data_IF_194282051851
#
_entry.id   IF_194282051851
#
_cell.length_a   1.000
_cell.length_b   1.000
_cell.length_c   1.000
_cell.angle_alpha   90.00
_cell.angle_beta   90.00
_cell.angle_gamma   90.00
#
_symmetry.space_group_name_H-M   'P 1'
#
loop_
_entity.id
_entity.type
_entity.pdbx_description
1 polymer ?
#
# COMPACT_ATOMS: atom_id res chain seq x y z
N UNK A 1 20.55 -31.11 18.60
CA UNK A 1 21.49 -29.49 18.83
C UNK A 1 19.73 -29.01 18.63
N UNK A 2 18.96 -29.20 17.97
CA UNK A 2 17.64 -27.84 18.35
C UNK A 2 16.86 -28.23 19.86
N UNK A 3 17.54 -29.40 20.21
CA UNK A 3 16.56 -29.17 21.70
C UNK A 3 17.20 -28.39 22.80
N UNK A 4 18.35 -28.10 22.98
CA UNK A 4 19.39 -27.22 23.79
C UNK A 4 18.47 -25.65 23.09
N UNK A 5 18.29 -25.27 22.08
CA UNK A 5 18.21 -24.20 21.77
C UNK A 5 17.09 -23.90 22.26
N UNK A 6 16.19 -24.37 22.24
CA UNK A 6 14.65 -24.72 22.59
C UNK A 6 14.67 -24.01 24.30
N UNK A 7 15.20 -25.04 25.18
CA UNK A 7 15.97 -24.87 25.94
C UNK A 7 15.98 -23.70 26.69
N UNK A 8 17.40 -23.08 26.08
CA UNK A 8 17.72 -22.05 26.37
C UNK A 8 16.74 -20.59 26.25
N UNK A 9 16.14 -20.58 25.13
CA UNK A 9 14.73 -19.49 24.75
C UNK A 9 13.67 -20.09 25.90
N UNK A 10 13.57 -20.75 26.39
CA UNK A 10 12.51 -20.84 27.46
C UNK A 10 13.03 -20.13 29.12
N UNK A 11 14.90 -20.24 29.21
CA UNK A 11 14.50 -20.07 30.16
C UNK A 11 15.42 -18.44 30.18
N UNK A 12 15.61 -18.12 29.24
CA UNK A 12 15.63 -16.46 29.20
C UNK A 12 13.96 -15.80 29.57
N UNK A 13 12.96 -16.32 28.75
CA UNK A 13 11.89 -16.11 29.67
C UNK A 13 11.32 -15.98 30.69
N UNK A 14 11.53 -16.23 32.05
CA UNK A 14 11.39 -17.11 33.02
C UNK A 14 12.15 -16.23 34.56
N UNK A 15 13.36 -14.94 34.39
CA UNK A 15 14.50 -15.20 34.99
C UNK A 15 14.42 -13.50 35.06
N UNK A 16 12.52 -12.82 35.36
CA UNK A 16 12.50 -11.65 35.97
C UNK A 16 11.36 -11.37 37.03
N UNK A 17 12.11 -11.98 38.51
CA UNK A 17 11.48 -11.90 39.52
C UNK A 17 12.23 -11.96 40.86
N UNK A 18 12.20 -11.07 41.58
CA UNK A 18 12.57 -11.52 43.23
C UNK A 18 13.70 -10.89 43.21
N UNK A 19 14.65 -10.11 44.08
CA UNK A 19 14.33 -9.43 45.13
C UNK A 19 14.67 -7.90 45.68
N UNK A 20 13.98 -6.90 46.00
CA UNK A 20 15.05 -5.96 46.81
C UNK A 20 14.02 -5.49 48.22
N UNK A 21 14.19 -6.24 49.33
CA UNK A 21 13.63 -5.97 50.28
C UNK A 21 14.42 -4.92 51.40
N UNK A 22 14.51 -3.52 51.03
CA UNK A 22 15.35 -2.55 51.61
C UNK A 22 14.66 -2.34 53.58
N UNK A 23 15.13 -2.79 54.37
CA UNK A 23 14.95 -2.39 55.42
C UNK A 23 14.89 -1.21 56.05
N UNK A 24 13.39 -0.84 57.04
CA UNK A 24 13.41 0.33 57.55
C UNK A 24 14.24 0.55 58.99
N UNK A 25 15.31 1.34 58.61
CA UNK A 25 15.93 1.20 59.95
C UNK A 25 15.27 3.05 60.27
N UNK A 26 14.93 2.70 61.55
CA UNK A 26 14.42 4.28 62.43
C UNK A 26 15.36 5.34 62.92
N UNK A 27 16.15 6.19 61.90
CA UNK A 27 17.07 7.09 62.75
C UNK A 27 16.82 8.05 62.42
N UNK A 28 16.28 9.30 63.37
CA UNK A 28 16.37 10.84 63.51
C UNK A 28 17.35 11.32 62.64
N UNK A 29 16.74 12.22 61.88
CA UNK A 29 17.76 12.93 60.60
C UNK A 29 17.96 13.97 60.63
N UNK A 30 18.77 15.02 61.55
CA UNK A 30 18.76 16.69 61.50
C UNK A 30 18.66 17.53 60.54
N UNK A 31 17.90 18.68 60.68
CA UNK A 31 17.38 19.80 59.63
C UNK A 31 18.49 20.04 58.83
N UNK A 32 18.81 19.58 57.36
CA UNK A 32 19.46 19.95 56.49
C UNK A 32 18.65 21.69 56.06
N UNK A 33 19.86 22.89 55.59
CA UNK A 33 19.05 23.64 55.55
C UNK A 33 18.72 23.89 53.76
N UNK A 34 17.88 24.40 53.58
CA UNK A 34 17.29 23.82 52.43
C UNK A 34 18.45 24.98 50.74
N UNK A 35 17.99 24.01 50.11
CA UNK A 35 18.97 24.20 48.90
C UNK A 35 17.79 24.73 48.27
N UNK A 36 18.89 25.95 46.70
CA UNK A 36 17.91 26.70 46.09
C UNK A 36 17.06 26.07 45.27
N UNK A 37 15.68 26.38 45.33
CA UNK A 37 14.88 26.16 44.38
C UNK A 37 15.48 26.00 42.83
N UNK A 38 16.02 24.97 42.29
CA UNK A 38 16.18 25.30 40.96
C UNK A 38 15.37 25.45 40.28
N UNK A 39 14.82 26.35 39.76
CA UNK A 39 13.58 26.84 38.47
C UNK A 39 13.06 26.07 37.74
N UNK A 40 12.38 25.12 37.98
CA UNK A 40 12.60 24.10 36.64
C UNK A 40 11.64 24.35 35.45
N UNK A 41 12.77 24.45 34.34
CA UNK A 41 12.27 24.51 32.86
C UNK A 41 11.15 24.17 32.64
N UNK A 42 9.92 24.69 32.45
CA UNK A 42 8.57 23.67 31.52
C UNK A 42 8.80 22.76 30.45
N UNK A 43 8.60 22.02 29.93
CA UNK A 43 8.66 21.35 28.56
C UNK A 43 7.67 22.01 27.94
N UNK A 44 7.54 22.41 26.72
CA UNK A 44 5.86 22.03 26.02
C UNK A 44 6.20 21.16 24.40
N UNK A 45 5.50 20.31 24.81
CA UNK A 45 5.54 18.87 23.74
C UNK A 45 4.86 19.80 22.13
N UNK A 46 5.62 19.54 21.13
CA UNK A 46 5.68 19.96 19.75
C UNK A 46 5.38 18.67 18.93
N UNK A 47 3.75 18.62 18.63
CA UNK A 47 3.67 17.51 17.27
C UNK A 47 3.44 18.04 16.16
N UNK A 48 3.45 17.39 15.04
CA UNK A 48 3.12 17.65 13.87
C UNK A 48 2.62 16.88 13.18
N UNK A 49 1.00 17.22 12.47
CA UNK A 49 0.29 16.69 11.57
C UNK A 49 1.07 17.15 10.13
N UNK A 50 1.56 16.76 8.70
CA UNK A 50 1.96 17.19 8.27
C UNK A 50 1.10 16.06 6.88
N UNK A 51 0.84 16.40 5.61
CA UNK A 51 -0.11 15.72 4.80
C UNK A 51 -1.88 15.34 5.42
N UNK A 52 -1.97 14.23 4.41
CA UNK A 52 -3.64 13.92 4.70
C UNK A 52 -3.75 13.26 5.95
N UNK A 53 -4.65 13.60 6.95
CA UNK A 53 -4.82 13.04 8.44
C UNK A 53 -6.00 11.92 7.99
N UNK A 54 -5.13 10.41 7.78
CA UNK A 54 -5.65 9.21 7.78
C UNK A 54 -5.64 8.81 9.13
N UNK A 55 -6.00 7.82 10.03
CA UNK A 55 -6.34 6.89 11.08
C UNK A 55 -4.45 6.52 11.86
N UNK A 56 -3.12 6.60 11.24
CA UNK A 56 -1.87 6.61 11.76
C UNK A 56 -2.10 8.27 12.26
N UNK A 57 -2.44 9.47 11.73
CA UNK A 57 -2.06 10.69 12.13
C UNK A 57 -2.99 10.74 13.24
N UNK A 58 -4.13 10.62 13.34
CA UNK A 58 -5.28 10.05 14.01
C UNK A 58 -4.47 9.93 15.27
N UNK A 59 -4.42 8.55 15.28
CA UNK A 59 -3.88 7.27 16.60
C UNK A 59 -2.46 8.44 17.24
N UNK A 60 -1.39 8.95 16.64
CA UNK A 60 -0.47 9.62 16.72
C UNK A 60 -0.76 10.54 17.68
N UNK A 61 -1.66 11.60 16.83
CA UNK A 61 -1.95 13.08 18.02
C UNK A 61 -2.88 12.14 18.76
N UNK A 62 -3.87 11.30 19.23
CA UNK A 62 -4.31 11.11 20.17
C UNK A 62 -3.74 10.82 21.61
N UNK A 63 -2.62 9.76 21.17
CA UNK A 63 -1.64 9.74 22.04
C UNK A 63 -0.91 10.37 23.07
N UNK A 64 -0.46 11.53 21.64
CA UNK A 64 0.37 12.68 22.33
C UNK A 64 -0.37 13.45 22.85
N UNK A 65 -1.66 14.01 22.87
CA UNK A 65 -2.36 14.82 23.49
C UNK A 65 -2.72 13.79 25.18
N UNK A 66 -3.36 12.91 25.03
CA UNK A 66 -3.43 11.87 26.64
C UNK A 66 -2.01 11.58 26.87
N UNK A 67 -1.10 11.30 26.49
CA UNK A 67 0.43 11.51 27.26
C UNK A 67 0.58 12.94 27.85
N UNK A 68 0.57 14.40 27.48
CA UNK A 68 1.07 15.59 27.84
C UNK A 68 -0.46 15.69 28.98
N UNK A 69 -1.53 14.82 28.60
CA UNK A 69 -2.32 15.21 29.86
C UNK A 69 -2.05 14.12 31.11
N UNK A 70 -0.97 13.31 30.60
CA UNK A 70 -0.56 11.78 32.12
C UNK A 70 0.62 12.73 32.52
N UNK A 71 1.21 13.58 32.10
CA UNK A 71 2.29 14.69 32.95
C UNK A 71 1.53 15.72 33.99
N UNK A 72 2.32 15.44 34.92
CA UNK A 72 1.72 16.64 36.04
C UNK A 72 2.18 17.80 35.58
N UNK A 73 1.63 18.97 36.00
CA UNK A 73 1.71 20.35 35.90
C UNK A 73 2.03 20.54 34.11
N UNK A 74 2.22 19.33 33.20
CA UNK A 74 2.06 19.71 31.86
C UNK A 74 1.63 21.10 31.58
N UNK A 75 2.25 22.38 30.94
CA UNK A 75 1.94 23.52 30.30
C UNK A 75 1.00 23.87 29.43
N UNK A 76 1.10 23.35 28.52
CA UNK A 76 0.40 23.10 26.88
C UNK A 76 0.93 21.93 26.54
N UNK A 77 0.17 21.85 25.18
CA UNK A 77 0.94 21.11 23.81
C UNK A 77 0.65 21.81 23.25
N UNK A 78 1.72 21.76 21.52
CA UNK A 78 1.33 21.96 20.44
C UNK A 78 1.30 21.52 19.38
N UNK A 79 0.16 21.59 18.58
CA UNK A 79 0.32 20.84 17.19
C UNK A 79 0.62 21.97 16.39
N UNK A 80 1.87 21.61 15.70
CA UNK A 80 1.80 22.39 13.64
C UNK A 80 1.48 21.48 12.99
N UNK A 81 0.15 22.65 12.22
CA UNK A 81 -0.48 22.02 11.11
C UNK A 81 0.09 22.54 9.58
N UNK A 82 0.14 21.12 9.13
CA UNK A 82 0.19 21.52 7.21
C UNK A 82 -0.34 20.39 6.96
N UNK A 83 -1.39 20.59 6.66
CA UNK A 83 -2.74 19.82 6.23
C UNK A 83 -3.48 20.15 4.65
N UNK A 84 -3.91 18.96 3.42
CA UNK A 84 -4.70 19.42 2.69
C UNK A 84 -6.21 18.40 3.01
N UNK A 85 -6.61 18.36 4.43
CA UNK A 85 -7.75 17.75 4.96
C UNK A 85 -7.11 16.02 5.18
N UNK A 86 -8.64 15.19 5.38
CA UNK A 86 -8.16 13.75 5.55
C UNK A 86 -9.57 13.47 6.11
N UNK A 87 -9.71 12.02 6.78
CA UNK A 87 -10.91 11.21 7.03
C UNK A 87 -11.63 12.23 8.24
N UNK A 88 -13.04 12.42 7.91
CA UNK A 88 -13.97 12.79 9.48
C UNK A 88 -14.18 11.79 10.23
N UNK A 89 -13.83 10.49 10.44
CA UNK A 89 -13.59 10.02 11.44
C UNK A 89 -12.32 10.42 11.91
N UNK A 90 -10.90 10.28 11.70
CA UNK A 90 -10.08 11.11 12.21
C UNK A 90 -10.24 12.27 12.86
N UNK A 91 -11.06 13.33 11.88
CA UNK A 91 -11.15 14.45 12.18
C UNK A 91 -11.38 14.14 13.63
N UNK A 92 -12.82 13.96 13.62
CA UNK A 92 -13.97 13.52 15.07
C UNK A 92 -13.36 13.01 15.79
N UNK A 93 -12.83 12.42 15.79
CA UNK A 93 -11.82 11.41 17.28
C UNK A 93 -10.79 12.75 17.69
N UNK A 94 -9.74 13.02 17.17
CA UNK A 94 -8.48 14.23 17.32
C UNK A 94 -9.61 15.14 17.71
N UNK A 95 -10.64 15.92 17.39
CA UNK A 95 -11.47 16.56 17.69
C UNK A 95 -11.86 16.16 19.00
N UNK A 96 -12.37 15.44 19.65
CA UNK A 96 -12.76 15.28 20.98
C UNK A 96 -11.90 15.04 22.02
N UNK A 97 -10.72 14.46 21.57
CA UNK A 97 -9.88 14.30 22.48
C UNK A 97 -9.19 15.34 23.13
N UNK A 98 -9.22 17.24 21.75
CA UNK A 98 -8.51 18.18 21.91
C UNK A 98 -9.80 18.69 22.88
N UNK A 99 -11.45 19.06 22.70
CA UNK A 99 -12.12 18.81 23.69
C UNK A 99 -11.70 18.79 25.16
N UNK A 100 -11.96 17.04 25.20
CA UNK A 100 -11.26 16.80 26.49
C UNK A 100 -10.47 16.79 27.17
N UNK A 101 -9.35 17.55 26.44
CA UNK A 101 -7.62 18.14 26.98
C UNK A 101 -7.88 18.57 28.39
N UNK A 102 -7.56 18.06 29.21
CA UNK A 102 -7.54 19.11 30.74
C UNK A 102 -6.14 20.04 31.15
N UNK A 103 -5.17 19.94 29.89
CA UNK A 103 -4.19 20.97 29.71
C UNK A 103 -4.91 21.66 28.40
N UNK A 104 -4.20 23.20 28.34
CA UNK A 104 -4.12 23.66 26.95
C UNK A 104 -3.64 23.18 26.08
N UNK A 105 -4.45 23.38 24.58
CA UNK A 105 -3.89 22.98 23.41
C UNK A 105 -3.96 23.90 22.59
N UNK A 106 -2.94 24.26 21.84
CA UNK A 106 -2.18 24.97 20.97
C UNK A 106 -1.78 24.55 19.64
N UNK A 107 -2.43 25.23 18.60
CA UNK A 107 -2.63 24.61 17.00
C UNK A 107 -1.98 26.19 16.53
N UNK A 108 -0.89 25.59 15.86
CA UNK A 108 0.17 26.51 14.83
C UNK A 108 0.12 26.09 13.44
N UNK A 109 -0.53 27.07 12.56
CA UNK A 109 -0.45 26.48 10.71
C UNK A 109 1.06 27.04 10.45
N UNK A 110 1.78 25.47 10.50
CA UNK A 110 3.21 26.03 9.98
C UNK A 110 4.56 25.40 9.70
N UNK A 111 4.85 24.83 8.88
CA UNK A 111 5.92 26.21 7.93
C UNK A 111 5.26 27.47 7.42
N UNK A 112 5.96 28.71 7.20
CA UNK A 112 5.13 29.47 6.25
C UNK A 112 4.97 28.29 4.87
N UNK A 113 3.91 28.72 4.48
CA UNK A 113 3.36 28.03 3.17
C UNK A 113 2.84 26.82 3.36
N UNK A 114 2.56 26.30 4.83
CA UNK A 114 1.79 24.98 4.99
C UNK A 114 0.44 25.93 4.78
N UNK A 115 -0.75 24.56 4.92
CA UNK A 115 -2.23 24.63 5.51
C UNK A 115 -3.02 24.28 6.48
N UNK A 116 -4.00 24.69 6.94
CA UNK A 116 -4.95 23.94 7.62
C UNK A 116 -6.04 23.92 6.81
N UNK A 117 -5.45 23.36 5.64
CA UNK A 117 -7.64 23.02 4.56
C UNK A 117 -8.39 21.51 5.56
N UNK A 118 -9.79 22.09 5.00
CA UNK A 118 -10.51 20.82 5.22
C UNK A 118 -10.60 20.76 6.81
N UNK A 119 -10.28 19.16 6.68
CA UNK A 119 -10.07 18.84 8.16
C UNK A 119 -9.27 19.54 9.03
N UNK A 120 -8.30 20.27 8.54
CA UNK A 120 -7.07 21.06 9.25
C UNK A 120 -7.99 22.25 10.06
N UNK A 121 -8.52 22.48 9.05
CA UNK A 121 -10.04 23.87 9.65
C UNK A 121 -10.66 23.40 10.70
N UNK A 122 -11.24 22.70 10.79
CA UNK A 122 -11.86 21.65 12.27
C UNK A 122 -11.14 22.03 13.11
N UNK A 123 -10.23 20.93 13.34
CA UNK A 123 -8.89 20.83 14.23
C UNK A 123 -8.38 22.17 14.79
N UNK A 124 -8.08 22.96 14.29
CA UNK A 124 -7.84 24.49 14.29
C UNK A 124 -8.87 25.04 14.93
N UNK A 125 -10.13 24.49 15.04
CA UNK A 125 -11.13 25.48 15.60
C UNK A 125 -11.40 24.96 16.67
N UNK A 126 -10.93 23.53 17.23
CA UNK A 126 -11.35 22.93 18.37
C UNK A 126 -10.08 23.64 19.42
N UNK A 127 -8.54 23.68 18.92
CA UNK A 127 -7.99 24.43 19.66
C UNK A 127 -7.80 25.43 20.67
N UNK A 128 -7.74 24.95 21.96
CA UNK A 128 -7.97 26.32 22.63
C UNK A 128 -7.29 27.75 22.34
N UNK A 129 -6.03 27.94 21.48
CA UNK A 129 -5.21 28.70 21.29
C UNK A 129 -5.24 28.45 19.22
N UNK A 130 -5.30 28.84 18.83
CA UNK A 130 -5.15 29.44 17.05
C UNK A 130 -3.91 30.11 16.88
N UNK A 131 -3.33 29.69 16.09
CA UNK A 131 -2.33 30.24 15.40
C UNK A 131 -2.10 29.90 13.95
N UNK A 132 -1.19 31.41 13.01
CA UNK A 132 -0.87 30.83 12.01
C UNK A 132 0.48 31.48 11.77
N UNK A 133 1.48 30.52 10.84
CA UNK A 133 2.71 31.46 10.83
C UNK A 133 2.63 32.68 9.46
N UNK A 134 3.01 33.42 8.96
CA UNK A 134 2.97 34.55 8.22
C UNK A 134 3.13 33.01 6.52
N UNK A 135 2.16 33.87 5.59
CA UNK A 135 1.95 33.24 4.41
C UNK A 135 1.75 31.69 4.36
N UNK A 136 0.68 31.68 5.54
CA UNK A 136 -0.36 29.97 5.62
C UNK A 136 -1.67 30.76 5.62
N UNK A 137 -2.19 29.28 4.71
CA UNK A 137 -3.64 29.82 4.30
C UNK A 137 -4.83 28.89 5.41
N UNK A 138 -6.10 28.92 5.80
CA UNK A 138 -6.70 28.12 6.41
C UNK A 138 -8.43 28.40 5.72
N UNK A 139 -9.21 27.03 6.19
CA UNK A 139 -10.58 27.11 4.94
C UNK A 139 -10.96 26.32 3.68
N UNK A 140 -11.60 26.02 3.12
CA UNK A 140 -11.87 25.21 2.34
C UNK A 140 -12.44 23.91 2.91
N UNK A 141 -13.19 24.14 3.83
CA UNK A 141 -13.83 23.30 5.13
C UNK A 141 -14.87 22.20 4.61
N UNK A 142 -15.95 22.36 3.16
CA UNK A 142 -16.49 21.36 2.69
C UNK A 142 -16.41 20.41 2.27
N UNK A 143 -17.17 19.93 3.02
CA UNK A 143 -17.06 18.11 3.16
C UNK A 143 -17.04 17.47 1.87
N UNK A 144 -16.73 16.89 1.00
CA UNK A 144 -16.92 16.27 -0.42
C UNK A 144 -16.82 14.29 0.24
N UNK A 145 -17.96 13.78 -0.47
CA UNK A 145 -18.39 12.48 -0.19
C UNK A 145 -16.99 11.85 -1.01
N UNK A 146 -16.06 10.90 -0.18
CA UNK A 146 -15.25 9.50 -0.82
C UNK A 146 -16.22 8.85 -1.20
N UNK A 147 -16.08 8.90 -2.95
CA UNK A 147 -17.46 7.64 -3.39
C UNK A 147 -18.24 8.15 -4.48
N UNK A 148 -17.65 8.83 -5.27
CA UNK A 148 -18.83 9.43 -6.40
C UNK A 148 -20.05 8.31 -6.94
N UNK A 149 -20.77 8.78 -7.51
CA UNK A 149 -21.88 7.45 -8.43
C UNK A 149 -20.84 6.39 -9.11
N UNK A 150 -22.03 5.26 -8.57
CA UNK A 150 -21.25 3.89 -8.85
C UNK A 150 -21.47 4.17 -10.62
N UNK A 151 -21.02 2.72 -10.83
CA UNK A 151 -20.83 2.51 -12.37
C UNK A 151 -21.96 2.68 -13.49
N UNK A 152 -22.21 3.85 -14.32
CA UNK A 152 -23.04 4.34 -15.17
C UNK A 152 -24.32 5.34 -14.93
N UNK A 153 -23.34 6.30 -13.92
CA UNK A 153 -23.59 7.66 -14.23
C UNK A 153 -22.25 8.65 -15.01
N UNK A 154 -23.54 8.84 -16.74
CA UNK A 154 -22.61 9.99 -17.29
C UNK A 154 -22.26 11.17 -16.46
N UNK A 155 -20.86 11.95 -16.81
CA UNK A 155 -20.74 12.87 -16.51
C UNK A 155 -21.61 13.83 -16.79
N UNK A 156 -22.78 14.23 -16.13
CA UNK A 156 -23.71 15.23 -16.24
C UNK A 156 -23.16 16.48 -15.96
N UNK A 157 -22.44 17.32 -16.52
CA UNK A 157 -22.76 19.00 -16.46
C UNK A 157 -23.36 19.59 -16.50
N UNK A 158 -24.49 19.16 -15.89
CA UNK A 158 -25.48 19.84 -14.71
C UNK A 158 -25.61 19.69 -13.60
N UNK A 159 -25.27 21.03 -12.99
CA UNK A 159 -25.52 21.34 -11.43
C UNK A 159 -26.34 20.74 -10.83
N UNK A 160 -26.80 19.07 -10.85
CA UNK A 160 -27.55 18.91 -10.12
C UNK A 160 -27.77 19.26 -9.04
N UNK A 161 -29.44 19.37 -8.26
CA UNK A 161 -29.48 20.04 -6.96
C UNK A 161 -28.86 19.24 -5.87
N UNK A 162 -27.83 19.23 -4.93
CA UNK A 162 -27.38 18.73 -3.96
C UNK A 162 -28.34 17.55 -3.94
N UNK A 163 -27.99 15.92 -3.26
CA UNK A 163 -28.87 15.31 -2.67
C UNK A 163 -29.23 15.54 -1.59
N UNK A 164 -30.33 14.54 -1.33
CA UNK A 164 -31.10 15.03 -0.14
C UNK A 164 -29.75 14.37 1.43
N UNK A 165 -28.93 13.24 0.84
CA UNK A 165 -27.96 12.92 1.73
C UNK A 165 -26.80 13.75 1.45
N UNK A 166 -26.24 14.62 0.62
CA UNK A 166 -24.76 15.71 0.57
C UNK A 166 -25.44 17.01 1.42
N UNK A 167 -26.54 17.33 1.48
CA UNK A 167 -27.45 18.55 1.84
C UNK A 167 -27.47 17.78 3.55
N UNK A 168 -27.55 17.23 3.91
CA UNK A 168 -27.37 16.21 5.36
C UNK A 168 -26.11 16.59 5.82
N UNK A 169 -25.04 15.99 5.15
CA UNK A 169 -23.74 16.16 5.49
C UNK A 169 -23.15 17.22 5.15
N UNK A 170 -23.64 18.64 4.70
CA UNK A 170 -23.31 19.88 4.62
C UNK A 170 -23.43 20.52 5.58
N UNK A 171 -25.09 20.22 6.03
CA UNK A 171 -25.51 20.99 7.08
C UNK A 171 -25.18 20.23 8.81
N UNK A 172 -24.40 19.01 8.73
CA UNK A 172 -23.98 18.18 9.95
C UNK A 172 -22.35 19.04 9.60
N UNK A 173 -21.99 19.26 8.81
CA UNK A 173 -20.33 20.06 8.76
C UNK A 173 -20.62 21.83 8.88
N UNK A 174 -21.78 22.44 9.12
CA UNK A 174 -22.07 23.52 9.01
C UNK A 174 -22.01 23.70 10.70
N UNK A 175 -23.01 22.73 10.85
CA UNK A 175 -23.49 22.85 12.78
C UNK A 175 -21.87 22.62 13.51
N UNK A 176 -21.59 21.54 13.01
CA UNK A 176 -20.18 21.18 14.02
C UNK A 176 -19.02 22.59 13.97
N UNK A 177 -18.76 22.95 12.81
CA UNK A 177 -17.93 23.91 12.37
C UNK A 177 -18.20 24.77 13.29
N UNK A 178 -19.71 25.68 13.09
CA UNK A 178 -20.25 26.95 14.03
C UNK A 178 -20.31 26.87 15.56
N UNK A 179 -20.44 25.18 15.81
CA UNK A 179 -20.30 25.06 17.00
C UNK A 179 -18.98 25.17 18.27
N UNK A 180 -17.61 24.87 17.13
CA UNK A 180 -16.52 24.82 17.36
C UNK A 180 -16.26 26.53 18.19
N UNK A 181 -16.60 26.98 16.74
CA UNK A 181 -16.65 28.53 16.37
C UNK A 181 -17.26 29.23 18.15
N UNK A 182 -18.30 28.73 18.07
CA UNK A 182 -18.92 29.59 19.66
C UNK A 182 -17.84 29.12 20.58
N UNK A 183 -17.88 28.11 21.03
CA UNK A 183 -17.04 27.28 22.26
C UNK A 183 -15.97 27.90 22.26
N UNK A 184 -15.06 28.62 20.97
CA UNK A 184 -13.90 28.79 21.32
C UNK A 184 -13.88 30.42 21.37
N UNK A 185 -15.16 31.03 21.20
CA UNK A 185 -15.01 32.91 20.56
C UNK A 185 -14.97 33.46 19.49
N UNK A 186 -14.82 31.80 18.66
CA UNK A 186 -14.38 32.99 17.30
C UNK A 186 -15.49 32.69 16.13
N UNK A 187 -15.09 33.64 15.32
CA UNK A 187 -15.73 33.84 13.92
C UNK A 187 -16.70 32.90 13.11
N UNK A 188 -17.81 32.97 13.73
CA UNK A 188 -19.10 31.92 13.65
C UNK A 188 -19.63 31.85 11.89
N UNK A 189 -19.81 33.11 11.75
CA UNK A 189 -20.20 33.33 10.22
C UNK A 189 -19.36 33.35 9.21
N UNK A 190 -17.75 33.77 9.08
CA UNK A 190 -16.71 33.03 8.61
C UNK A 190 -16.74 31.08 8.38
N UNK A 191 -16.51 31.09 9.84
CA UNK A 191 -16.97 29.12 9.76
C UNK A 191 -17.33 28.82 8.98
N UNK A 192 -18.87 29.29 9.20
CA UNK A 192 -20.06 28.31 8.15
C UNK A 192 -19.32 28.75 6.73
N UNK A 193 -18.99 30.35 5.90
CA UNK A 193 -18.38 30.09 4.86
C UNK A 193 -17.59 29.63 4.30
N UNK A 194 -16.61 28.88 5.32
CA UNK A 194 -15.73 28.28 5.09
C UNK A 194 -16.01 26.77 4.77
N UNK A 195 -17.12 26.21 4.91
CA UNK A 195 -17.76 25.06 5.01
C UNK A 195 -18.72 25.17 3.65
N UNK A 196 -19.81 26.36 3.89
CA UNK A 196 -20.65 26.72 2.57
C UNK A 196 -20.03 27.03 1.05
N UNK A 197 -19.19 27.79 1.24
CA UNK A 197 -18.30 28.25 0.08
C UNK A 197 -17.20 27.68 -0.41
N UNK A 198 -16.55 27.07 0.52
CA UNK A 198 -15.27 26.51 0.75
C UNK A 198 -14.33 27.77 0.59
N UNK A 199 -14.63 28.59 1.57
CA UNK A 199 -14.11 29.94 2.06
C UNK A 199 -12.49 30.06 2.26
N UNK A 200 -11.38 30.67 1.91
CA UNK A 200 -9.97 30.26 2.81
C UNK A 200 -9.68 32.09 3.15
N UNK A 201 -8.76 31.78 4.23
CA UNK A 201 -7.70 33.28 4.39
C UNK A 201 -6.78 32.36 4.49
N UNK A 202 -6.37 34.12 4.39
CA UNK A 202 -4.67 34.00 4.90
C UNK A 202 -4.18 34.30 6.10
N UNK A 203 -3.32 34.00 7.09
CA UNK A 203 -2.60 34.04 8.07
C UNK A 203 -3.50 35.61 8.74
N UNK A 204 -3.26 37.04 8.00
CA UNK A 204 -3.35 38.30 8.82
C UNK A 204 -4.98 38.31 7.83
N UNK A 205 -5.96 38.11 7.38
CA UNK A 205 -7.16 38.58 7.14
C UNK A 205 -8.17 37.47 8.32
N UNK A 206 -6.78 35.73 8.63
CA UNK A 206 -8.01 35.34 9.58
C UNK A 206 -8.01 35.84 10.96
N UNK A 207 -6.39 36.29 11.25
CA UNK A 207 -6.37 37.37 12.91
C UNK A 207 -7.42 38.70 12.72
N UNK A 208 -7.36 39.20 11.87
CA UNK A 208 -8.42 40.43 11.30
C UNK A 208 -9.55 39.97 11.90
N UNK A 209 -10.24 39.26 11.24
CA UNK A 209 -11.80 38.83 11.30
C UNK A 209 -11.99 37.74 12.54
N UNK A 210 -11.00 37.35 13.66
CA UNK A 210 -11.03 36.84 14.85
C UNK A 210 -11.40 35.09 14.46
N UNK A 211 -10.93 34.87 13.05
CA UNK A 211 -10.76 33.32 13.34
C UNK A 211 -9.23 32.82 13.80
N UNK A 212 -8.46 33.24 14.15
CA UNK A 212 -7.11 32.94 14.89
C UNK A 212 -7.57 33.64 15.89
N UNK A 213 -6.33 33.29 16.80
CA UNK A 213 -5.96 34.26 18.12
C UNK A 213 -4.84 35.18 17.84
N UNK A 214 -3.65 34.31 17.36
CA UNK A 214 -2.25 35.25 16.94
C UNK A 214 -1.67 34.78 15.52
N UNK A 215 -0.63 35.65 15.64
CA UNK A 215 -0.10 35.00 14.12
C UNK A 215 1.40 34.76 15.19
N UNK A 216 2.15 33.67 14.88
CA UNK A 216 3.68 33.11 15.30
C UNK A 216 4.27 32.76 13.72
N UNK A 217 5.55 32.74 14.47
CA UNK A 217 6.65 32.22 13.09
C UNK A 217 7.08 30.83 13.29
N UNK A 218 7.14 30.24 14.59
CA UNK A 218 7.55 29.37 15.07
C UNK A 218 6.94 28.54 16.33
N UNK A 219 6.59 27.56 16.75
CA UNK A 219 6.15 26.82 17.89
C UNK A 219 6.38 28.10 19.31
N UNK A 220 8.03 27.91 19.24
CA UNK A 220 8.35 28.70 20.33
C UNK A 220 7.93 30.34 20.45
N UNK A 221 7.77 31.51 19.26
CA UNK A 221 7.13 32.34 19.38
C UNK A 221 5.84 32.55 19.73
N UNK A 222 4.84 31.18 19.09
CA UNK A 222 3.40 31.31 19.46
C UNK A 222 3.37 30.86 21.15
N UNK A 223 4.13 29.94 21.91
CA UNK A 223 4.38 30.26 23.57
C UNK A 223 4.52 31.87 23.98
N UNK A 224 5.27 32.20 23.29
CA UNK A 224 5.74 34.16 23.70
C UNK A 224 4.41 34.46 23.60
N UNK A 225 3.57 34.47 22.78
CA UNK A 225 2.54 34.95 21.95
C UNK A 225 1.32 35.01 23.01
N UNK A 226 1.52 33.41 23.56
CA UNK A 226 -0.02 33.55 23.85
C UNK A 226 0.55 33.73 26.18
N UNK A 227 1.61 34.19 26.05
CA UNK A 227 1.58 34.57 27.29
C UNK A 227 1.22 35.36 27.88
N UNK A 228 0.12 35.66 29.11
CA UNK A 228 -0.42 35.99 29.66
C UNK A 228 -1.94 36.54 29.35
N UNK A 229 -2.34 35.06 28.04
CA UNK A 229 -3.48 35.36 27.45
C UNK A 229 -4.47 34.50 28.59
N UNK A 230 -6.13 34.48 28.78
CA UNK A 230 -6.88 33.83 29.58
C UNK A 230 -7.57 33.65 28.78
N UNK A 231 -7.55 31.79 29.45
CA UNK A 231 -8.69 31.11 28.45
C UNK A 231 -9.36 29.83 29.81
N UNK A 232 -10.67 29.84 29.01
CA UNK A 232 -11.44 28.43 29.73
C UNK A 232 -11.17 27.71 29.77
N UNK A 233 -10.52 26.45 30.76
CA UNK A 233 -10.31 25.11 30.70
C UNK A 233 -11.05 24.78 31.64
N UNK A 234 -11.41 23.30 31.83
CA UNK A 234 -12.50 22.88 32.34
C UNK A 234 -13.27 24.01 33.18
N UNK A 235 -13.96 24.74 32.31
CA UNK A 235 -14.64 25.63 33.44
C UNK A 235 -14.12 26.65 34.17
N UNK A 236 -12.73 26.42 34.41
CA UNK A 236 -11.91 27.67 35.00
C UNK A 236 -11.54 28.26 33.73
N UNK A 237 -10.91 29.46 34.59
CA UNK A 237 -10.41 31.08 33.89
C UNK A 237 -8.88 30.76 34.28
N UNK A 238 -7.80 30.05 33.22
CA UNK A 238 -6.16 29.86 33.33
C UNK A 238 -5.86 30.42 32.72
N UNK A 239 -4.43 31.52 33.31
CA UNK A 239 -4.04 32.54 32.33
C UNK A 239 -2.60 31.42 32.39
N UNK A 240 -2.23 31.74 30.81
CA UNK A 240 -1.20 30.83 30.38
C UNK A 240 -0.16 31.52 30.47
N UNK A 241 1.49 30.95 31.59
CA UNK A 241 2.23 31.32 31.52
C UNK A 241 3.60 30.55 30.71
N UNK A 242 4.08 31.03 30.19
CA UNK A 242 5.01 29.70 29.34
C UNK A 242 6.37 30.59 28.96
N UNK A 243 6.71 31.86 30.17
CA UNK A 243 7.93 32.97 30.52
C UNK A 243 9.49 31.62 30.50
N UNK A 244 9.27 30.72 30.97
CA UNK A 244 10.47 29.46 30.74
C UNK A 244 10.32 28.21 30.15
N UNK A 245 9.17 28.34 29.44
CA UNK A 245 8.66 26.97 28.34
C UNK A 245 9.61 26.66 27.28
N UNK A 246 10.33 25.42 27.32
CA UNK A 246 10.76 25.18 26.00
C UNK A 246 10.19 24.34 25.21
N UNK A 247 10.53 24.37 24.05
CA UNK A 247 9.69 23.27 23.06
C UNK A 247 10.66 22.25 23.00
N UNK A 248 9.91 21.07 23.20
CA UNK A 248 10.52 19.50 22.70
C UNK A 248 9.35 19.19 21.43
N UNK A 249 10.10 19.05 20.62
CA UNK A 249 9.86 18.34 19.27
C UNK A 249 9.78 16.94 19.32
N UNK A 250 8.53 16.43 19.33
CA UNK A 250 7.85 14.97 19.13
C UNK A 250 7.39 14.34 17.97
N UNK A 251 8.67 13.56 17.60
CA UNK A 251 8.12 12.69 16.38
C UNK A 251 7.55 11.03 16.76
N UNK A 252 6.88 11.44 15.39
CA UNK A 252 6.06 10.11 15.78
C UNK A 252 6.80 8.67 16.03
N UNK A 253 6.57 7.78 16.60
CA UNK A 253 7.12 6.35 17.44
C UNK A 253 7.53 5.74 15.98
N UNK A 254 7.71 4.51 16.36
CA UNK A 254 8.02 3.19 15.51
C UNK A 254 6.48 2.50 14.70
N UNK A 255 5.75 2.81 16.00
CA UNK A 255 4.39 2.04 15.57
C UNK A 255 3.79 2.70 14.42
N UNK A 256 3.34 4.13 15.19
CA UNK A 256 3.03 5.64 14.23
C UNK A 256 3.75 5.26 13.06
N UNK A 257 4.98 5.02 12.43
CA UNK A 257 5.61 5.14 11.39
C UNK A 257 4.94 4.06 10.78
N UNK A 258 5.19 2.90 11.03
CA UNK A 258 4.95 1.69 10.41
C UNK A 258 2.74 1.87 10.00
N UNK A 259 2.52 2.66 10.97
CA UNK A 259 1.12 2.29 10.51
C UNK A 259 0.55 3.48 9.56
N UNK A 260 1.50 4.52 9.68
CA UNK A 260 1.44 5.51 8.43
C UNK A 260 1.38 5.04 7.09
N UNK A 261 2.64 4.49 7.11
CA UNK A 261 3.61 3.12 6.12
C UNK A 261 2.58 2.25 5.65
N UNK A 262 1.72 1.50 6.11
CA UNK A 262 0.84 0.41 5.73
C UNK A 262 0.04 1.15 5.36
N UNK A 263 -0.69 2.16 5.80
CA UNK A 263 -2.57 2.91 5.53
C UNK A 263 -2.03 4.12 4.29
N UNK A 264 -0.86 3.62 3.83
CA UNK A 264 -0.35 4.56 2.35
C UNK A 264 -0.71 3.57 1.02
N UNK A 265 -2.36 4.02 0.63
CA UNK A 265 -2.67 3.36 -0.25
C UNK A 265 -1.41 2.72 -1.68
N UNK A 266 -0.51 2.98 -1.92
CA UNK A 266 0.54 2.51 -3.00
C UNK A 266 1.10 1.36 -2.33
N UNK A 267 1.20 1.37 -0.55
CA UNK A 267 1.87 0.67 -0.11
C UNK A 267 0.99 -0.37 0.40
N UNK A 268 -0.37 -0.26 0.34
CA UNK A 268 -1.24 -1.37 1.10
C UNK A 268 -1.78 -2.42 -0.34
N UNK A 269 -1.44 -1.33 -1.72
CA UNK A 269 -1.59 -2.45 -3.29
C UNK A 269 -0.36 -3.06 -2.84
N UNK A 270 0.90 -2.61 -3.30
CA UNK A 270 2.04 -3.42 -3.25
C UNK A 270 2.02 -4.67 -2.08
N UNK A 271 1.45 -4.34 -0.71
CA UNK A 271 1.67 -5.17 -0.20
C UNK A 271 0.47 -6.59 -0.12
N UNK A 272 -0.59 -5.93 -0.79
CA UNK A 272 -1.92 -7.00 -1.73
C UNK A 272 -0.93 -7.76 -2.38
N UNK A 273 -0.69 -7.28 -4.06
CA UNK A 273 0.44 -7.70 -5.06
C UNK A 273 1.36 -9.23 -4.69
N UNK A 274 2.58 -8.21 -3.26
CA UNK A 274 3.14 -9.45 -2.86
C UNK A 274 2.13 -10.55 -2.21
N UNK A 275 1.28 -9.87 -2.11
CA UNK A 275 0.86 -11.52 -1.09
C UNK A 275 -0.13 -12.22 -2.05
N UNK A 276 -0.64 -11.72 -3.11
CA UNK A 276 -1.58 -12.35 -3.85
C UNK A 276 -0.68 -13.49 -5.02
N UNK A 277 0.78 -13.12 -5.41
CA UNK A 277 1.63 -13.57 -6.01
C UNK A 277 2.69 -14.36 -5.21
N UNK A 278 2.95 -14.24 -4.16
CA UNK A 278 3.52 -14.91 -2.67
C UNK A 278 2.51 -16.42 -2.70
N UNK A 279 1.47 -16.13 -2.63
CA UNK A 279 0.64 -17.58 -2.71
C UNK A 279 0.10 -17.77 -3.64
N UNK A 280 0.45 -17.60 -4.85
CA UNK A 280 0.44 -17.89 -6.10
C UNK A 280 1.60 -19.02 -6.48
N UNK A 281 2.95 -18.72 -5.80
CA UNK A 281 4.00 -19.26 -6.26
C UNK A 281 4.02 -20.32 -5.55
N UNK A 282 3.85 -20.37 -4.06
CA UNK A 282 3.65 -21.60 -3.75
C UNK A 282 2.49 -22.64 -4.39
N UNK A 283 1.85 -22.32 -4.99
CA UNK A 283 0.81 -23.11 -5.46
C UNK A 283 1.23 -24.06 -6.81
N UNK A 284 1.81 -23.07 -7.41
CA UNK A 284 2.74 -23.77 -8.73
C UNK A 284 4.07 -24.32 -8.39
N UNK A 285 4.70 -23.97 -7.47
CA UNK A 285 6.02 -24.89 -6.87
C UNK A 285 6.61 -24.69 -5.39
N UNK A 286 6.01 -25.63 -4.91
CA UNK A 286 6.11 -25.69 -3.20
C UNK A 286 7.50 -25.23 -2.67
N UNK A 287 7.60 -24.20 -2.22
CA UNK A 287 8.54 -23.08 -1.88
C UNK A 287 9.14 -23.20 -0.31
N UNK A 288 9.09 -24.29 0.24
CA UNK A 288 9.33 -24.72 1.50
C UNK A 288 8.17 -23.93 1.94
N UNK A 289 6.79 -23.49 1.74
CA UNK A 289 6.62 -22.31 2.41
C UNK A 289 6.85 -21.06 2.65
N UNK A 290 7.68 -20.76 2.03
CA UNK A 290 8.91 -19.26 2.57
C UNK A 290 7.73 -18.15 1.48
N UNK A 291 7.38 -17.96 0.31
CA UNK A 291 6.44 -17.59 -0.56
C UNK A 291 5.38 -17.56 0.27
N UNK A 292 4.72 -18.54 0.48
CA UNK A 292 3.47 -18.96 1.12
C UNK A 292 3.08 -18.12 1.93
N UNK A 293 4.00 -18.05 3.15
CA UNK A 293 4.00 -17.87 4.40
C UNK A 293 3.83 -16.02 4.20
N UNK A 294 5.14 -15.60 3.50
CA UNK A 294 5.27 -14.13 3.33
C UNK A 294 4.07 -13.32 2.53
N UNK A 295 3.17 -14.17 1.71
CA UNK A 295 1.95 -13.82 0.75
C UNK A 295 1.24 -13.56 1.83
N UNK A 296 0.77 -14.78 2.43
CA UNK A 296 -0.24 -14.39 3.78
C UNK A 296 0.10 -13.61 4.70
N UNK A 297 1.47 -13.76 4.71
CA UNK A 297 1.22 -12.20 5.70
C UNK A 297 1.34 -10.20 5.19
N UNK A 298 1.98 -10.37 3.78
CA UNK A 298 1.68 -9.72 3.33
C UNK A 298 -0.13 -8.88 2.88
N UNK A 299 -0.74 -9.84 2.66
CA UNK A 299 -2.41 -9.76 2.25
C UNK A 299 -2.72 -9.40 3.62
N UNK A 300 -2.59 -10.14 4.59
CA UNK A 300 -3.10 -9.53 6.11
C UNK A 300 -3.04 -8.77 6.55
N UNK A 301 -1.65 -7.90 5.92
CA UNK A 301 -1.28 -6.67 6.47
C UNK A 301 -2.32 -5.46 5.41
N UNK A 302 -2.04 -5.94 4.15
CA UNK A 302 -2.72 -5.17 3.41
C UNK A 302 -4.54 -4.88 3.31
N UNK A 303 -4.86 -5.83 3.98
CA UNK A 303 -6.28 -6.48 4.32
C UNK A 303 -7.04 -5.50 5.52
N UNK A 304 -5.68 -5.57 6.24
CA UNK A 304 -5.60 -4.37 7.69
C UNK A 304 -5.81 -2.95 7.54
N UNK A 305 -5.20 -2.53 6.55
CA UNK A 305 -5.02 -1.22 5.73
C UNK A 305 -6.13 -0.79 4.85
N UNK A 306 -6.85 -1.98 4.39
CA UNK A 306 -8.03 -1.64 3.23
C UNK A 306 -9.15 -1.53 4.36
N UNK A 307 -8.86 -1.90 5.61
CA UNK A 307 -10.13 -2.04 6.84
C UNK A 307 -9.96 -0.33 7.03
N UNK A 308 -9.15 -0.01 7.40
CA UNK A 308 -8.87 1.74 7.49
C UNK A 308 -8.76 2.82 6.69
N UNK A 309 -9.02 2.31 5.08
CA UNK A 309 -8.90 3.35 4.38
C UNK A 309 -10.56 3.31 3.97
N UNK A 310 -10.82 4.14 2.89
CA UNK A 310 -11.94 4.76 2.23
C UNK A 310 -12.26 3.47 1.74
N UNK A 311 -12.55 2.23 1.25
CA UNK A 311 -12.32 1.04 -0.19
C UNK A 311 -13.70 0.96 -1.12
N UNK A 312 -13.41 1.17 -2.12
CA UNK A 312 -14.60 0.43 -3.14
C UNK A 312 -15.02 -0.70 -2.95
N UNK A 313 -15.83 -1.36 -2.28
CA UNK A 313 -15.94 -2.99 -2.51
C UNK A 313 -16.08 -3.45 -3.83
N UNK A 314 -16.87 -2.82 -4.84
CA UNK A 314 -17.05 -2.76 -6.49
C UNK A 314 -15.65 -3.06 -7.22
N UNK A 315 -14.78 -1.85 -6.82
CA UNK A 315 -13.37 -1.87 -6.97
C UNK A 315 -12.83 -2.84 -6.30
N UNK A 316 -12.74 -3.45 -4.85
CA UNK A 316 -12.30 -4.46 -4.46
C UNK A 316 -12.72 -5.52 -5.54
N UNK A 317 -13.79 -6.02 -5.35
CA UNK A 317 -14.30 -6.75 -5.91
C UNK A 317 -14.10 -7.41 -7.29
N UNK A 318 -13.66 -6.10 -7.86
CA UNK A 318 -13.57 -6.10 -10.13
C UNK A 318 -11.71 -6.49 -9.29
N UNK A 319 -11.07 -6.37 -8.53
CA UNK A 319 -9.34 -6.64 -8.63
C UNK A 319 -9.40 -7.71 -8.53
N UNK A 320 -9.51 -8.59 -7.37
CA UNK A 320 -9.74 -10.01 -7.60
C UNK A 320 -10.76 -11.04 -8.10
N UNK A 321 -11.09 -10.28 -8.88
CA UNK A 321 -12.11 -11.54 -10.39
C UNK A 321 -10.66 -11.26 -11.20
N UNK A 322 -10.10 -9.95 -11.37
CA UNK A 322 -8.98 -9.72 -12.47
C UNK A 322 -7.95 -10.60 -12.37
N UNK A 323 -7.72 -10.68 -10.80
CA UNK A 323 -6.34 -11.68 -10.23
C UNK A 323 -6.91 -13.15 -10.53
N UNK A 324 -8.31 -13.20 -10.39
CA UNK A 324 -9.15 -14.61 -10.30
C UNK A 324 -9.12 -15.24 -11.86
N UNK A 325 -8.87 -14.35 -12.56
CA UNK A 325 -9.42 -14.69 -13.99
C UNK A 325 -7.92 -15.15 -14.91
N UNK A 326 -6.62 -14.50 -14.31
CA UNK A 326 -5.18 -14.49 -14.52
C UNK A 326 -4.62 -15.99 -14.20
N UNK A 327 -5.09 -16.35 -13.25
CA UNK A 327 -5.07 -17.54 -12.12
C UNK A 327 -5.90 -18.57 -13.44
N UNK A 328 -7.21 -18.61 -13.30
CA UNK A 328 -7.69 -19.33 -14.35
C UNK A 328 -7.14 -19.42 -15.93
N UNK A 329 -6.54 -18.60 -16.48
CA UNK A 329 -5.83 -18.96 -17.80
C UNK A 329 -4.13 -19.75 -17.65
N UNK A 330 -4.06 -19.87 -16.17
CA UNK A 330 -2.75 -20.16 -16.13
C UNK A 330 -2.72 -22.12 -16.00
N UNK A 331 -4.64 -22.76 -15.49
CA UNK A 331 -4.84 -23.52 -15.92
C UNK A 331 -5.55 -23.97 -16.56
N UNK A 332 -6.40 -23.06 -17.36
CA UNK A 332 -6.85 -23.47 -18.29
C UNK A 332 -6.26 -22.68 -19.82
N UNK A 333 -5.61 -22.50 -20.58
CA UNK A 333 -4.75 -21.94 -21.68
C UNK A 333 -6.41 -21.85 -22.76
N UNK A 334 -6.75 -20.37 -22.22
CA UNK A 334 -7.78 -19.97 -23.00
C UNK A 334 -7.19 -18.92 -24.42
N UNK A 335 -5.95 -18.78 -24.94
CA UNK A 335 -5.68 -18.20 -25.85
C UNK A 335 -5.22 -16.64 -25.59
N UNK A 336 -5.19 -16.25 -24.20
CA UNK A 336 -5.46 -15.24 -23.25
C UNK A 336 -6.59 -14.41 -23.48
N UNK A 337 -7.42 -15.09 -23.49
CA UNK A 337 -9.24 -14.48 -22.96
C UNK A 337 -8.93 -13.83 -22.16
N UNK A 338 -9.01 -15.12 -21.02
CA UNK A 338 -9.15 -14.72 -19.78
C UNK A 338 -7.58 -14.04 -18.90
N UNK A 339 -7.13 -14.24 -19.72
CA UNK A 339 -5.77 -13.18 -19.24
C UNK A 339 -5.97 -11.36 -19.66
N UNK A 340 -6.41 -11.28 -20.81
CA UNK A 340 -6.87 -10.04 -21.57
C UNK A 340 -7.92 -9.21 -20.53
N UNK A 341 -9.00 -10.31 -19.87
CA UNK A 341 -10.28 -9.73 -19.52
C UNK A 341 -9.87 -9.83 -17.77
N UNK A 342 -8.87 -10.64 -17.49
CA UNK A 342 -8.44 -10.19 -16.49
C UNK A 342 -7.32 -8.93 -15.88
N UNK A 343 -7.01 -8.60 -16.71
CA UNK A 343 -6.31 -7.01 -16.93
C UNK A 343 -7.73 -6.03 -16.73
N UNK A 344 -7.82 -6.46 -17.77
CA UNK A 344 -8.80 -4.66 -17.75
C UNK A 344 -9.70 -5.07 -16.23
N UNK A 345 -10.47 -5.74 -16.15
CA UNK A 345 -10.96 -6.01 -14.77
C UNK A 345 -10.21 -5.28 -13.32
N UNK A 346 -8.87 -6.31 -13.47
CA UNK A 346 -8.06 -5.68 -12.36
C UNK A 346 -7.55 -3.96 -12.72
N UNK A 347 -7.38 -3.80 -13.31
CA UNK A 347 -6.91 -2.07 -13.73
C UNK A 347 -8.24 -1.12 -13.85
N UNK A 348 -9.44 -2.00 -14.12
CA UNK A 348 -10.83 -0.63 -13.59
C UNK A 348 -10.87 -1.04 -11.99
N UNK A 349 -10.67 -2.10 -11.44
CA UNK A 349 -10.98 -2.80 -10.04
C UNK A 349 -9.90 -1.71 -9.02
N UNK A 350 -8.74 -1.62 -9.62
CA UNK A 350 -7.26 -1.30 -8.88
C UNK A 350 -7.68 0.61 -9.23
N UNK A 351 -8.82 1.48 -9.97
CA UNK A 351 -8.98 2.77 -10.08
C UNK A 351 -9.99 3.43 -9.58
N UNK A 352 -11.14 2.32 -9.69
CA UNK A 352 -11.86 2.20 -8.14
C UNK A 352 -11.76 1.66 -7.10
N UNK A 353 -10.51 1.41 -6.26
CA UNK A 353 -10.26 0.65 -5.44
C UNK A 353 -10.34 1.75 -4.46
N UNK A 354 -9.92 2.37 -4.07
CA UNK A 354 -10.04 3.59 -3.59
C UNK A 354 -10.61 4.97 -3.93
N UNK A 355 -11.84 5.63 -3.87
CA UNK A 355 -12.49 6.68 -4.13
C UNK A 355 -12.08 7.99 -3.57
N UNK A 356 -11.10 8.72 -3.80
CA UNK A 356 -10.91 10.35 -2.24
C UNK A 356 -10.50 11.44 -3.16
N UNK A 357 -11.05 12.21 -3.01
CA UNK A 357 -11.12 13.81 -3.40
C UNK A 357 -9.39 13.70 -3.08
N UNK A 358 -9.13 13.58 -2.04
CA UNK A 358 -7.15 14.00 -1.50
C UNK A 358 -6.69 13.05 -2.47
N UNK A 359 -5.84 13.37 -3.46
CA UNK A 359 -4.77 12.78 -4.05
C UNK A 359 -3.36 11.43 -3.50
N UNK A 360 -3.39 12.44 -2.30
CA UNK A 360 -2.48 11.83 -1.37
C UNK A 360 -3.15 10.22 -0.46
N UNK A 361 -4.40 10.07 -0.75
CA UNK A 361 -5.11 9.11 -0.77
C UNK A 361 -5.72 7.88 -1.45
N UNK A 362 -5.39 8.87 -2.88
CA UNK A 362 -5.49 7.65 -4.22
C UNK A 362 -4.17 6.57 -4.31
N UNK A 363 -4.60 5.27 -5.04
CA UNK A 363 -3.13 4.49 -5.55
C UNK A 363 -3.25 5.09 -6.73
N UNK A 364 -1.74 5.37 -7.13
CA UNK A 364 -1.34 6.42 -8.01
C UNK A 364 -1.56 5.52 -9.12
N UNK A 365 -1.96 6.04 -10.53
CA UNK A 365 -2.24 5.81 -12.10
C UNK A 365 -0.84 5.12 -12.68
N UNK A 366 0.21 5.94 -12.41
CA UNK A 366 1.59 5.46 -12.66
C UNK A 366 1.90 3.88 -12.20
N UNK A 367 1.28 3.85 -10.25
CA UNK A 367 1.72 2.37 -9.94
C UNK A 367 0.35 1.44 -10.84
N UNK A 368 -0.52 1.72 -10.86
CA UNK A 368 -1.58 0.99 -11.84
C UNK A 368 -1.13 0.35 -13.10
N UNK A 369 -0.85 1.40 -13.96
CA UNK A 369 -0.29 0.99 -15.07
C UNK A 369 1.20 0.32 -15.08
N UNK A 370 1.84 0.87 -14.50
CA UNK A 370 2.99 -0.29 -14.50
C UNK A 370 3.07 -1.53 -14.13
N UNK A 371 1.98 -2.11 -12.70
CA UNK A 371 1.61 -2.92 -12.69
C UNK A 371 1.12 -4.36 -13.82
N UNK A 372 0.05 -3.26 -14.45
CA UNK A 372 -0.87 -3.92 -15.68
C UNK A 372 0.16 -4.23 -16.70
N UNK A 373 1.21 -3.13 -17.19
CA UNK A 373 1.92 -3.19 -18.39
C UNK A 373 3.12 -4.89 -17.66
N UNK A 374 3.54 -4.89 -16.82
CA UNK A 374 4.16 -6.16 -16.45
C UNK A 374 3.03 -6.92 -16.53
N UNK A 375 2.31 -7.44 -16.04
CA UNK A 375 1.39 -8.30 -16.41
C UNK A 375 1.24 -8.70 -17.58
N UNK A 376 0.91 -7.65 -18.66
CA UNK A 376 0.73 -7.89 -19.97
C UNK A 376 1.65 -8.14 -20.49
N UNK A 377 3.01 -8.03 -20.40
CA UNK A 377 4.24 -8.34 -21.02
C UNK A 377 4.10 -9.69 -20.96
N UNK A 378 3.96 -10.21 -19.41
CA UNK A 378 4.34 -11.83 -18.96
C UNK A 378 3.69 -12.36 -19.99
N UNK A 379 2.13 -12.17 -19.84
CA UNK A 379 1.30 -13.08 -20.92
C UNK A 379 1.57 -12.74 -22.00
N UNK A 380 1.89 -11.65 -23.16
CA UNK A 380 2.58 -11.67 -24.66
C UNK A 380 3.71 -12.57 -24.32
N UNK A 381 4.24 -12.44 -23.31
CA UNK A 381 5.79 -13.56 -23.24
C UNK A 381 5.51 -15.11 -23.62
N UNK A 382 4.89 -15.52 -22.64
CA UNK A 382 3.97 -16.53 -22.30
C UNK A 382 3.11 -17.23 -23.50
N UNK A 383 2.62 -16.47 -24.13
CA UNK A 383 1.44 -16.73 -25.71
C UNK A 383 2.64 -16.73 -26.49
N UNK A 384 3.56 -15.85 -27.05
CA UNK A 384 4.37 -15.93 -27.66
C UNK A 384 5.51 -17.36 -27.50
N UNK A 385 5.82 -17.96 -26.50
CA UNK A 385 6.82 -18.97 -26.34
C UNK A 385 5.78 -20.31 -26.75
N UNK A 386 4.07 -20.19 -26.29
CA UNK A 386 4.12 -21.37 -26.54
C UNK A 386 3.33 -21.56 -27.86
N UNK A 387 2.96 -20.59 -28.87
CA UNK A 387 3.18 -20.31 -29.96
C UNK A 387 4.33 -21.22 -30.85
N UNK A 388 5.78 -20.65 -30.27
CA UNK A 388 6.97 -21.24 -30.82
C UNK A 388 7.20 -22.27 -30.88
N UNK A 389 6.54 -23.08 -29.67
CA UNK A 389 6.53 -24.45 -29.79
C UNK A 389 5.78 -25.07 -30.10
N UNK A 390 4.26 -24.39 -30.07
CA UNK A 390 3.36 -25.18 -31.32
C UNK A 390 3.89 -25.31 -32.76
N UNK A 391 4.87 -23.95 -33.32
CA UNK A 391 5.22 -24.15 -34.49
C UNK A 391 6.35 -25.11 -34.58
N UNK A 392 7.36 -24.96 -34.16
CA UNK A 392 8.29 -26.63 -34.01
C UNK A 392 7.62 -28.11 -33.90
N UNK A 393 8.26 -28.51 -35.29
CA UNK A 393 7.44 -29.25 -35.90
C UNK A 393 7.53 -30.40 -34.28
N UNK A 394 6.82 -31.36 -34.13
CA UNK A 394 6.75 -32.74 -33.07
C UNK A 394 7.69 -33.37 -33.84
N UNK A 395 8.91 -33.84 -33.03
CA UNK A 395 9.53 -34.25 -33.43
C UNK A 395 9.59 -35.79 -32.35
N UNK A 396 8.34 -36.53 -32.25
CA UNK A 396 7.84 -37.39 -31.52
C UNK A 396 7.00 -38.29 -32.09
N UNK A 397 7.61 -39.94 -32.34
CA UNK A 397 6.27 -40.59 -32.39
C UNK A 397 6.71 -40.86 -34.19
N UNK A 398 6.23 -41.98 -34.49
CA UNK A 398 6.17 -42.47 -35.91
C UNK A 398 7.11 -41.53 -36.99
N UNK A 399 6.51 -40.40 -37.18
CA UNK A 399 6.79 -39.31 -38.50
C UNK A 399 8.33 -39.27 -38.28
N UNK A 400 8.73 -39.19 -37.10
CA UNK A 400 10.36 -39.11 -37.05
C UNK A 400 11.41 -40.54 -37.68
N UNK A 401 10.72 -41.72 -37.94
CA UNK A 401 11.65 -42.85 -38.00
C UNK A 401 11.11 -42.78 -39.96
N UNK A 402 9.86 -41.68 -40.27
CA UNK A 402 9.70 -42.12 -41.83
C UNK A 402 10.60 -41.25 -42.54
N UNK A 403 11.63 -41.67 -43.31
CA UNK A 403 12.40 -41.36 -44.39
C UNK A 403 13.86 -41.64 -43.07
N UNK A 404 14.18 -41.68 -42.46
CA UNK A 404 15.71 -42.24 -42.06
C UNK A 404 15.98 -43.55 -42.84
N UNK A 405 17.18 -44.00 -42.31
CA UNK A 405 18.16 -44.82 -43.27
C UNK A 405 18.50 -45.91 -42.16
N UNK A 406 18.45 -47.20 -42.58
CA UNK A 406 18.87 -48.17 -42.23
C UNK A 406 19.59 -49.29 -42.52
N UNK A 407 19.87 -50.74 -41.80
CA UNK A 407 20.50 -51.87 -42.76
C UNK A 407 19.86 -52.97 -42.32
N UNK A 408 19.57 -53.78 -43.03
CA UNK A 408 18.91 -55.03 -43.05
C UNK A 408 19.95 -55.98 -42.38
N UNK A 409 18.95 -56.86 -41.39
CA UNK A 409 19.76 -57.37 -40.30
C UNK A 409 19.82 -58.77 -40.44
N UNK A 410 19.18 -59.24 -41.30
CA UNK A 410 19.04 -60.95 -41.67
C UNK A 410 18.39 -61.04 -43.05
N UNK A 411 18.53 -61.57 -44.08
CA UNK A 411 18.13 -61.76 -45.35
C UNK A 411 16.92 -62.04 -45.39
N UNK A 412 15.17 -61.35 -45.67
CA UNK A 412 13.95 -61.58 -45.58
C UNK A 412 13.23 -61.21 -46.81
N UNK A 413 12.59 -61.72 -47.01
CA UNK A 413 11.08 -61.24 -48.16
C UNK A 413 9.91 -61.23 -47.40
N UNK A 414 9.24 -60.06 -47.37
CA UNK A 414 7.94 -60.06 -46.73
C UNK A 414 8.69 -59.48 -44.82
N UNK A 415 8.71 -60.10 -44.15
CA UNK A 415 8.70 -59.73 -42.68
C UNK A 415 10.27 -60.39 -42.83
N UNK A 416 11.09 -59.00 -41.74
CA UNK A 416 12.20 -59.30 -40.75
C UNK A 416 12.70 -58.21 -39.88
N UNK A 417 13.89 -58.40 -39.46
CA UNK A 417 14.59 -57.23 -38.71
C UNK A 417 15.48 -56.05 -39.49
N UNK A 418 15.04 -54.81 -38.90
CA UNK A 418 16.22 -54.29 -39.18
C UNK A 418 16.57 -53.37 -38.38
N UNK A 419 17.84 -52.59 -38.72
CA UNK A 419 18.81 -51.54 -37.64
C UNK A 419 18.38 -50.34 -38.12
N UNK A 420 17.44 -49.09 -37.41
CA UNK A 420 17.46 -48.19 -37.52
C UNK A 420 17.22 -47.19 -36.47
N UNK A 421 18.28 -45.90 -36.27
CA UNK A 421 18.90 -45.19 -35.36
C UNK A 421 19.51 -46.07 -34.36
N UNK A 422 20.16 -47.14 -34.17
CA UNK A 422 20.84 -47.33 -33.49
C UNK A 422 19.68 -48.76 -32.63
N UNK A 423 18.38 -48.51 -32.91
CA UNK A 423 17.45 -49.51 -32.64
C UNK A 423 17.01 -50.90 -33.80
N UNK A 424 17.02 -52.14 -33.34
CA UNK A 424 16.53 -53.40 -33.63
C UNK A 424 15.02 -52.92 -34.01
N UNK A 425 14.03 -52.65 -35.02
CA UNK A 425 12.99 -52.93 -35.18
C UNK A 425 12.60 -54.08 -36.62
N UNK A 426 11.30 -54.34 -36.20
CA UNK A 426 10.38 -55.36 -37.21
C UNK A 426 9.95 -54.65 -38.38
N UNK A 427 10.53 -55.12 -39.70
CA UNK A 427 9.91 -54.59 -40.74
C UNK A 427 9.64 -55.20 -41.70
N UNK A 428 8.73 -54.81 -43.00
CA UNK A 428 8.37 -55.09 -43.83
C UNK A 428 8.41 -54.45 -45.29
N UNK A 429 9.06 -55.39 -46.09
CA UNK A 429 9.17 -55.09 -47.23
C UNK A 429 8.61 -55.86 -48.33
N UNK A 430 8.44 -54.79 -49.48
CA UNK A 430 8.00 -55.44 -50.85
C UNK A 430 8.69 -56.14 -51.76
N UNK A 431 10.13 -55.95 -51.74
CA UNK A 431 11.42 -56.25 -52.11
C UNK A 431 12.15 -57.20 -51.41
N UNK A 432 12.89 -58.38 -52.15
CA UNK A 432 13.88 -59.15 -51.10
C UNK A 432 15.05 -58.41 -50.23
N UNK A 433 15.74 -58.46 -48.99
CA UNK A 433 16.54 -57.86 -48.79
C UNK A 433 17.66 -58.63 -48.22
N UNK A 434 18.67 -59.09 -48.77
CA UNK A 434 20.29 -59.20 -47.89
C UNK A 434 20.23 -58.91 -46.78
N UNK A 435 21.25 -59.42 -45.61
CA UNK A 435 21.61 -59.17 -44.66
C UNK A 435 23.32 -58.44 -45.06
N UNK A 436 22.59 -56.64 -44.57
CA UNK A 436 23.69 -55.63 -45.15
C UNK A 436 23.48 -54.95 -45.59
N UNK A 437 22.19 -54.66 -46.38
CA UNK A 437 21.54 -53.82 -47.42
C UNK A 437 21.51 -52.80 -46.99
N UNK A 438 21.65 -51.49 -47.38
CA UNK A 438 20.90 -50.25 -47.09
C UNK A 438 19.48 -50.15 -46.88
N UNK A 439 18.98 -49.77 -46.15
CA UNK A 439 17.72 -49.68 -46.70
C UNK A 439 16.63 -48.23 -45.74
N UNK A 440 15.61 -47.32 -46.61
CA UNK A 440 15.08 -46.10 -45.74
C UNK A 440 13.77 -46.31 -45.49
N UNK A 441 13.14 -46.42 -44.38
CA UNK A 441 11.79 -46.35 -44.12
C UNK A 441 11.04 -44.99 -44.47
N UNK A 442 9.78 -46.24 -45.33
CA UNK A 442 8.89 -45.39 -46.15
C UNK A 442 7.84 -44.84 -44.87
N UNK A 443 7.40 -46.14 -44.42
CA UNK A 443 6.22 -45.66 -42.83
C UNK A 443 6.70 -46.67 -41.99
N UNK A 444 6.01 -45.95 -41.03
CA UNK A 444 5.39 -47.02 -39.75
C UNK A 444 4.24 -47.13 -39.62
N UNK A 445 4.21 -48.78 -39.60
CA UNK A 445 2.31 -48.94 -39.48
C UNK A 445 2.25 -49.86 -37.98
N UNK A 446 2.20 -48.99 -37.09
CA UNK A 446 1.86 -49.71 -35.28
C UNK A 446 3.56 -50.00 -35.00
N UNK A 447 3.93 -51.37 -34.79
CA UNK A 447 5.10 -51.24 -34.34
C UNK A 447 6.37 -52.05 -35.73
N UNK A 448 5.78 -51.97 -36.73
CA UNK A 448 6.27 -52.30 -37.91
C UNK A 448 6.93 -51.63 -38.53
N UNK A 449 7.88 -51.59 -39.33
CA UNK A 449 8.40 -50.62 -40.14
C UNK A 449 8.55 -51.12 -41.58
N UNK A 450 7.45 -50.16 -42.29
CA UNK A 450 7.70 -50.48 -43.66
C UNK A 450 8.94 -49.68 -45.12
N UNK A 451 9.95 -50.48 -45.21
CA UNK A 451 11.01 -50.37 -45.44
C UNK A 451 11.14 -50.32 -47.64
N UNK A 452 12.00 -50.18 -47.66
CA UNK A 452 12.70 -50.46 -49.27
C UNK A 452 14.38 -50.11 -49.39
N UNK A 453 14.59 -51.22 -50.77
CA UNK A 453 16.13 -51.16 -50.80
C UNK A 453 16.79 -49.46 -51.09
N UNK A 454 17.82 -49.28 -50.73
CA UNK A 454 18.32 -47.80 -51.51
C UNK A 454 19.00 -48.62 -52.46
N UNK A 455 19.23 -47.89 -53.80
CA UNK A 455 19.96 -48.21 -54.54
C UNK A 455 21.38 -47.63 -54.15
N UNK A 456 22.45 -48.23 -54.17
CA UNK A 456 23.82 -46.96 -53.79
C UNK A 456 24.02 -46.21 -55.33
N UNK A 457 23.59 -44.85 -55.36
CA UNK A 457 24.20 -44.34 -55.96
C UNK A 457 25.15 -43.86 -55.72
N UNK A 458 26.03 -44.19 -57.01
CA UNK A 458 27.11 -44.23 -57.11
C UNK A 458 27.63 -42.50 -56.80
N UNK A 459 28.38 -42.56 -56.13
CA UNK A 459 29.63 -40.88 -55.66
C UNK A 459 29.97 -40.83 -56.93
N UNK A 460 29.41 -39.84 -57.96
CA UNK A 460 30.28 -39.03 -58.82
C UNK A 460 31.29 -37.71 -58.38
N UNK A 461 32.47 -38.01 -58.28
CA UNK A 461 33.79 -37.32 -57.81
C UNK A 461 33.29 -36.36 -59.05
N UNK A 462 33.05 -34.90 -58.69
CA UNK A 462 33.26 -33.54 -59.28
C UNK A 462 32.87 -32.75 -58.76
N UNK A 463 33.86 -32.28 -57.80
CA UNK A 463 34.31 -31.04 -56.55
C UNK A 463 35.75 -30.57 -57.06
N UNK A 464 35.73 -30.39 -58.28
CA UNK A 464 37.04 -29.62 -58.65
C UNK A 464 36.72 -28.18 -59.66
N UNK A 465 36.06 -27.50 -58.61
CA UNK A 465 36.75 -25.92 -59.83
C UNK A 465 35.35 -24.98 -59.18
N UNK A 466 35.18 -24.13 -57.91
CA UNK A 466 34.68 -22.71 -58.25
C UNK A 466 35.61 -22.84 -56.38
N UNK A 467 36.30 -22.30 -56.65
CA UNK A 467 36.79 -21.22 -55.75
C UNK A 467 38.03 -20.13 -55.86
N UNK A 468 37.13 -19.07 -57.01
CA UNK A 468 37.57 -17.93 -57.66
C UNK A 468 36.71 -16.98 -57.98
N UNK A 469 36.63 -15.88 -57.58
CA UNK A 469 36.28 -14.71 -57.65
C UNK A 469 35.31 -14.14 -57.14
N UNK A 470 35.36 -12.52 -56.08
CA UNK A 470 35.11 -12.10 -55.99
C UNK A 470 34.02 -11.75 -54.73
#
# INVERSE_FOLDING_TARGET
MYRRLFAALLSVLLSVSTLATGETDSGTQPEQPALPQLQRSSTVPVITISGAIGPAVGDYVIKEIQRANSIADAPAIVIAIDTPGGLVSSLRDINQHILASHIPVLCLVHPPGARAASAGTYILYACHIAAMAPATTLGAATPVQMGGPGPGGEQQDKPSEPSAMEKKILNDSIAYIRSLAQLRGRNVEWAEKAVREAATLSASEALELNVINVMAESPQDLLSAATGQTLELNHQQVTLDFSHAQVEKRDPDLRNKFLATITDPNVAYILMMIGVYGLLLEFYSPSFGIAGITGAICLLIALYAFQLLPVNYVGLGLMLLGIALFIAESFLPSFGLLGSGGIVAFVLGSVFLIDSDLPELRVSLTLIYAIAAVSAGVIIFVLKRVMELRKKQVVSGSEALAGEHGVALESFTGHGFVHVEGERWEAISDVPLSKGDPIRVIELDGLILKVTKVSQVKRSTDDASNSSQH
#
